data_IF_283762615511
#
_entry.id   IF_283762615511
#
_cell.length_a   1.000
_cell.length_b   1.000
_cell.length_c   1.000
_cell.angle_alpha   90.00
_cell.angle_beta   90.00
_cell.angle_gamma   90.00
#
_symmetry.space_group_name_H-M   'P 1'
#
loop_
_entity.id
_entity.type
_entity.pdbx_description
1 polymer ?
2 non-polymer ?
3 water ?
#
# COMPACT_ATOMS: atom_id res chain seq x y z
N UNK A 7 8.18 4.74 25.45
CA UNK A 7 9.09 3.67 25.05
C UNK A 7 8.57 2.95 23.80
N UNK A 8 9.43 2.83 22.80
CA UNK A 8 9.12 2.19 21.52
C UNK A 8 9.75 0.81 21.45
N UNK A 9 9.26 -0.03 20.58
CA UNK A 9 9.85 -1.35 20.41
C UNK A 9 11.24 -1.18 19.87
N UNK A 10 12.14 -2.04 20.35
CA UNK A 10 13.55 -1.97 19.97
C UNK A 10 13.76 -2.35 18.51
N UNK A 11 14.60 -1.57 17.82
CA UNK A 11 14.99 -1.79 16.43
C UNK A 11 16.38 -2.41 16.45
N UNK A 12 16.51 -3.59 15.84
CA UNK A 12 17.77 -4.30 15.84
C UNK A 12 18.78 -3.59 14.95
N UNK A 13 19.97 -3.29 15.50
CA UNK A 13 21.12 -2.83 14.72
C UNK A 13 21.83 -4.08 14.22
N UNK A 14 21.95 -4.22 12.91
CA UNK A 14 22.55 -5.39 12.26
C UNK A 14 24.00 -5.07 11.96
N UNK A 15 24.89 -6.09 12.16
CA UNK A 15 26.28 -5.88 11.80
C UNK A 15 26.50 -6.17 10.32
N UNK A 16 27.31 -5.37 9.62
CA UNK A 16 27.48 -5.55 8.18
C UNK A 16 28.00 -6.92 7.80
N UNK A 17 28.75 -7.59 8.69
CA UNK A 17 29.22 -8.93 8.35
C UNK A 17 28.08 -9.92 8.15
N UNK A 18 26.89 -9.63 8.66
CA UNK A 18 25.74 -10.50 8.53
C UNK A 18 24.91 -10.25 7.26
N UNK A 19 25.29 -9.32 6.40
CA UNK A 19 24.46 -8.96 5.26
C UNK A 19 25.25 -9.20 3.99
N UNK A 20 24.68 -9.94 3.08
CA UNK A 20 25.24 -10.06 1.74
C UNK A 20 24.24 -9.55 0.72
N UNK A 21 24.73 -8.81 -0.27
CA UNK A 21 23.89 -8.27 -1.33
C UNK A 21 24.15 -9.06 -2.59
N UNK A 22 23.11 -9.68 -3.12
CA UNK A 22 23.27 -10.56 -4.25
C UNK A 22 22.88 -9.93 -5.57
N UNK A 23 21.87 -9.08 -5.61
CA UNK A 23 21.42 -8.51 -6.86
C UNK A 23 20.85 -7.13 -6.60
N UNK A 24 21.16 -6.17 -7.47
CA UNK A 24 20.46 -4.89 -7.45
C UNK A 24 19.11 -5.09 -8.11
N UNK A 25 18.06 -4.62 -7.46
CA UNK A 25 16.73 -4.68 -8.01
C UNK A 25 16.13 -3.31 -8.29
N UNK A 26 16.64 -2.26 -7.67
CA UNK A 26 16.12 -0.91 -7.89
C UNK A 26 17.23 0.08 -7.67
N UNK A 27 17.14 1.20 -8.36
CA UNK A 27 18.19 2.19 -8.26
C UNK A 27 17.51 3.55 -8.21
N UNK A 28 17.85 4.33 -7.19
CA UNK A 28 17.38 5.67 -7.03
C UNK A 28 18.55 6.63 -7.09
N UNK A 29 18.27 7.92 -6.99
CA UNK A 29 19.34 8.93 -6.96
C UNK A 29 20.04 8.90 -5.64
N UNK A 30 19.37 8.47 -4.56
CA UNK A 30 19.95 8.56 -3.22
C UNK A 30 20.17 7.19 -2.56
N UNK A 31 20.13 6.14 -3.34
CA UNK A 31 20.44 4.81 -2.84
C UNK A 31 19.85 3.78 -3.75
N UNK A 32 20.07 2.53 -3.40
CA UNK A 32 19.61 1.41 -4.19
C UNK A 32 18.81 0.45 -3.30
N UNK A 33 18.11 -0.47 -3.96
CA UNK A 33 17.46 -1.59 -3.29
C UNK A 33 18.04 -2.88 -3.87
N UNK A 34 18.41 -3.82 -2.97
CA UNK A 34 19.05 -5.08 -3.32
C UNK A 34 18.23 -6.23 -2.80
N UNK A 35 18.32 -7.37 -3.48
CA UNK A 35 17.97 -8.65 -2.88
C UNK A 35 19.24 -9.20 -2.25
N UNK A 36 19.13 -9.77 -1.07
CA UNK A 36 20.28 -10.33 -0.38
C UNK A 36 19.87 -11.36 0.65
N UNK A 37 20.84 -11.70 1.52
CA UNK A 37 20.64 -12.66 2.59
C UNK A 37 21.10 -12.04 3.90
N UNK A 38 20.40 -12.38 4.97
CA UNK A 38 20.73 -11.93 6.30
C UNK A 38 21.01 -13.14 7.19
N UNK A 39 22.18 -13.15 7.82
CA UNK A 39 22.52 -14.16 8.83
C UNK A 39 22.02 -13.65 10.17
N UNK A 40 21.19 -14.46 10.83
CA UNK A 40 20.53 -14.07 12.07
C UNK A 40 20.72 -15.15 13.13
N UNK A 41 20.04 -15.01 14.26
CA UNK A 41 20.10 -15.98 15.35
C UNK A 41 21.53 -16.39 15.64
N UNK A 42 22.41 -15.38 15.74
CA UNK A 42 23.81 -15.60 16.11
C UNK A 42 24.52 -16.59 15.19
N UNK A 43 24.29 -16.46 13.88
CA UNK A 43 24.94 -17.30 12.90
C UNK A 43 24.23 -18.61 12.57
N UNK A 44 23.15 -18.93 13.24
CA UNK A 44 22.52 -20.22 13.02
C UNK A 44 21.43 -20.24 11.96
N UNK A 45 20.98 -19.07 11.54
CA UNK A 45 19.91 -18.97 10.55
C UNK A 45 20.28 -17.96 9.48
N UNK A 46 19.74 -18.17 8.29
CA UNK A 46 19.95 -17.22 7.20
C UNK A 46 18.67 -17.07 6.39
N UNK A 47 18.27 -15.82 6.13
CA UNK A 47 16.98 -15.63 5.46
C UNK A 47 17.15 -14.64 4.31
N UNK A 48 16.33 -14.75 3.26
CA UNK A 48 16.36 -13.75 2.19
C UNK A 48 15.77 -12.42 2.67
N UNK A 49 16.36 -11.31 2.19
CA UNK A 49 15.92 -9.99 2.60
C UNK A 49 15.97 -9.02 1.43
N UNK A 50 15.24 -7.90 1.56
CA UNK A 50 15.47 -6.72 0.76
C UNK A 50 16.27 -5.72 1.59
N UNK A 51 17.15 -4.99 0.89
CA UNK A 51 18.12 -4.11 1.54
C UNK A 51 18.05 -2.79 0.79
N UNK A 52 17.75 -1.70 1.49
CA UNK A 52 17.72 -0.36 0.89
C UNK A 52 18.86 0.47 1.50
N UNK A 53 19.65 1.14 0.65
CA UNK A 53 20.79 1.90 1.14
C UNK A 53 20.55 3.38 1.03
N UNK A 54 21.31 4.12 1.80
CA UNK A 54 21.33 5.59 1.74
C UNK A 54 22.78 5.98 1.49
N UNK A 55 23.03 6.54 0.30
CA UNK A 55 24.38 6.82 -0.18
C UNK A 55 25.01 8.04 0.49
N UNK A 56 26.34 8.08 0.45
CA UNK A 56 27.08 9.12 1.14
C UNK A 56 26.73 10.52 0.64
N UNK A 57 26.78 11.47 1.55
CA UNK A 57 26.38 12.81 1.21
C UNK A 57 24.93 13.10 1.52
N UNK A 58 24.19 12.14 2.07
CA UNK A 58 22.80 12.38 2.41
C UNK A 58 22.70 13.53 3.41
N UNK A 59 21.59 14.27 3.34
CA UNK A 59 21.36 15.38 4.24
C UNK A 59 20.78 14.89 5.56
N UNK A 60 20.74 15.78 6.56
CA UNK A 60 20.16 15.45 7.85
C UNK A 60 18.72 15.05 7.68
N UNK A 61 17.99 15.78 6.85
CA UNK A 61 16.61 15.41 6.58
C UNK A 61 16.49 14.03 5.97
N UNK A 62 17.35 13.71 5.02
CA UNK A 62 17.29 12.38 4.40
C UNK A 62 17.58 11.29 5.41
N UNK A 63 18.50 11.53 6.32
CA UNK A 63 18.81 10.55 7.36
C UNK A 63 17.64 10.40 8.33
N UNK A 64 17.08 11.52 8.79
CA UNK A 64 15.96 11.39 9.73
C UNK A 64 14.78 10.69 9.07
N UNK A 65 14.49 11.02 7.80
CA UNK A 65 13.42 10.34 7.07
C UNK A 65 13.71 8.85 6.88
N UNK A 66 14.89 8.51 6.36
CA UNK A 66 15.29 7.11 6.11
C UNK A 66 15.17 6.27 7.38
N UNK A 67 15.87 6.66 8.45
CA UNK A 67 15.80 5.91 9.70
C UNK A 67 14.40 5.99 10.31
N UNK A 68 13.69 7.08 10.03
CA UNK A 68 12.36 7.22 10.62
C UNK A 68 11.40 6.19 10.04
N UNK A 69 11.52 5.92 8.75
CA UNK A 69 10.68 4.89 8.12
C UNK A 69 10.92 3.54 8.79
N UNK A 70 12.18 3.20 9.05
CA UNK A 70 12.48 1.94 9.74
C UNK A 70 11.93 1.97 11.15
N UNK A 71 11.99 3.13 11.82
CA UNK A 71 11.55 3.17 13.20
C UNK A 71 10.05 2.94 13.29
N UNK A 72 9.31 3.46 12.34
CA UNK A 72 7.87 3.23 12.26
C UNK A 72 7.59 1.78 11.95
N UNK A 73 8.22 1.24 10.90
CA UNK A 73 8.00 -0.14 10.52
C UNK A 73 8.25 -1.07 11.71
N UNK A 74 9.29 -0.79 12.48
CA UNK A 74 9.65 -1.60 13.65
C UNK A 74 8.62 -1.61 14.76
N UNK A 75 7.64 -0.70 14.73
CA UNK A 75 6.60 -0.71 15.75
C UNK A 75 5.45 -1.62 15.42
N UNK A 76 5.45 -2.23 14.24
CA UNK A 76 4.32 -3.00 13.77
C UNK A 76 4.67 -4.49 13.70
N UNK A 77 3.72 -5.34 14.01
CA UNK A 77 3.91 -6.76 13.89
C UNK A 77 2.59 -7.35 13.39
N UNK A 78 2.41 -7.40 12.08
CA UNK A 78 1.19 -7.92 11.51
C UNK A 78 1.53 -8.60 10.19
N UNK A 79 0.80 -9.66 9.91
CA UNK A 79 0.97 -10.46 8.72
C UNK A 79 0.89 -9.62 7.44
N UNK A 80 0.05 -8.58 7.42
CA UNK A 80 -0.15 -7.77 6.22
C UNK A 80 0.58 -6.45 6.25
N UNK A 81 1.66 -6.33 7.05
CA UNK A 81 2.53 -5.15 7.07
C UNK A 81 3.95 -5.67 6.85
N UNK A 82 4.69 -5.02 6.00
CA UNK A 82 6.07 -5.45 5.73
C UNK A 82 6.87 -5.57 7.03
N UNK A 83 7.61 -6.67 7.18
CA UNK A 83 8.40 -6.88 8.39
C UNK A 83 9.80 -6.32 8.27
N UNK A 84 10.20 -5.58 9.29
CA UNK A 84 11.55 -5.07 9.40
C UNK A 84 12.45 -6.10 10.09
N UNK A 85 13.59 -6.38 9.49
CA UNK A 85 14.63 -7.16 10.17
C UNK A 85 15.54 -6.27 11.00
N UNK A 86 15.93 -5.10 10.52
CA UNK A 86 16.71 -4.19 11.34
C UNK A 86 17.36 -3.17 10.43
N UNK A 87 18.33 -2.45 11.01
CA UNK A 87 19.01 -1.37 10.31
C UNK A 87 20.52 -1.48 10.49
N UNK A 88 21.26 -0.93 9.54
CA UNK A 88 22.69 -0.65 9.74
C UNK A 88 22.81 0.86 9.72
N UNK A 89 23.05 1.43 10.89
CA UNK A 89 23.22 2.87 11.01
C UNK A 89 24.62 3.24 11.42
N UNK A 90 25.34 2.35 12.07
CA UNK A 90 26.68 2.61 12.56
C UNK A 90 27.76 2.53 11.49
N UNK A 91 27.50 1.86 10.39
CA UNK A 91 28.43 1.74 9.28
C UNK A 91 27.79 2.30 8.02
N UNK A 92 28.61 2.63 7.01
CA UNK A 92 28.08 3.24 5.81
C UNK A 92 28.34 2.29 4.61
N UNK A 93 27.43 2.26 3.64
CA UNK A 93 26.19 3.03 3.56
C UNK A 93 25.24 2.49 4.57
N UNK A 94 24.40 3.39 5.09
CA UNK A 94 23.35 2.93 5.98
C UNK A 94 22.36 2.06 5.20
N UNK A 95 21.74 1.13 5.92
CA UNK A 95 20.82 0.19 5.32
C UNK A 95 19.58 -0.02 6.17
N UNK A 96 18.46 -0.25 5.49
CA UNK A 96 17.26 -0.80 6.13
C UNK A 96 17.04 -2.16 5.50
N UNK A 97 16.76 -3.17 6.33
CA UNK A 97 16.65 -4.56 5.89
C UNK A 97 15.28 -5.09 6.26
N UNK A 98 14.53 -5.58 5.27
CA UNK A 98 13.18 -6.09 5.46
C UNK A 98 13.10 -7.51 4.93
N UNK A 99 11.95 -8.16 5.17
CA UNK A 99 11.66 -9.36 4.41
C UNK A 99 11.63 -9.01 2.91
N UNK A 100 11.91 -10.01 2.09
CA UNK A 100 11.92 -9.87 0.65
C UNK A 100 10.59 -10.34 0.08
N UNK A 101 9.93 -9.50 -0.72
CA UNK A 101 8.62 -9.81 -1.30
C UNK A 101 8.87 -10.17 -2.76
N UNK A 102 8.70 -11.46 -3.10
CA UNK A 102 9.20 -11.99 -4.37
C UNK A 102 8.48 -11.41 -5.59
N UNK A 103 7.23 -11.01 -5.46
CA UNK A 103 6.46 -10.50 -6.58
C UNK A 103 6.37 -9.00 -6.64
N UNK A 104 7.11 -8.29 -5.81
CA UNK A 104 7.24 -6.84 -5.95
C UNK A 104 5.96 -6.08 -5.68
N UNK A 105 5.84 -4.93 -6.32
CA UNK A 105 4.70 -4.08 -6.04
C UNK A 105 3.43 -4.63 -6.66
N UNK A 106 2.29 -4.46 -5.98
CA UNK A 106 1.06 -5.07 -6.40
C UNK A 106 0.56 -4.50 -7.72
N UNK A 107 0.68 -3.20 -7.95
CA UNK A 107 0.18 -2.67 -9.23
C UNK A 107 0.89 -3.29 -10.44
N UNK A 108 2.20 -3.36 -10.38
CA UNK A 108 2.97 -3.91 -11.48
C UNK A 108 2.70 -5.40 -11.59
N UNK A 109 2.60 -6.11 -10.45
CA UNK A 109 2.31 -7.55 -10.48
C UNK A 109 0.98 -7.82 -11.19
N UNK A 110 -0.08 -7.11 -10.82
CA UNK A 110 -1.36 -7.34 -11.48
C UNK A 110 -1.32 -7.02 -12.96
N UNK A 111 -0.59 -5.98 -13.35
CA UNK A 111 -0.47 -5.60 -14.76
C UNK A 111 0.27 -6.63 -15.57
N UNK A 112 1.12 -7.47 -14.95
CA UNK A 112 1.82 -8.57 -15.58
C UNK A 112 1.06 -9.87 -15.48
N UNK A 113 -0.06 -9.88 -14.79
CA UNK A 113 -0.89 -11.04 -14.56
C UNK A 113 -2.33 -10.83 -14.97
N UNK A 114 -2.56 -10.00 -15.98
CA UNK A 114 -3.92 -9.59 -16.29
C UNK A 114 -4.82 -10.78 -16.56
N UNK A 115 -5.94 -10.83 -15.85
CA UNK A 115 -6.96 -11.84 -15.99
C UNK A 115 -6.63 -13.21 -15.46
N UNK A 116 -5.49 -13.36 -14.76
CA UNK A 116 -5.04 -14.70 -14.39
C UNK A 116 -5.52 -15.17 -13.02
N UNK A 117 -6.17 -14.33 -12.21
CA UNK A 117 -6.59 -14.74 -10.88
C UNK A 117 -8.11 -14.92 -10.82
N UNK A 118 -8.58 -15.65 -9.83
CA UNK A 118 -10.01 -15.75 -9.64
C UNK A 118 -10.52 -14.51 -8.88
N UNK A 119 -11.84 -14.31 -8.95
CA UNK A 119 -12.49 -13.30 -8.11
C UNK A 119 -12.12 -13.55 -6.66
N UNK A 120 -12.19 -14.81 -6.21
CA UNK A 120 -11.94 -15.09 -4.81
C UNK A 120 -10.53 -14.78 -4.42
N UNK A 121 -9.57 -14.98 -5.32
CA UNK A 121 -8.20 -14.62 -5.05
C UNK A 121 -8.07 -13.11 -4.91
N UNK A 122 -8.65 -12.34 -5.83
CA UNK A 122 -8.56 -10.87 -5.74
C UNK A 122 -9.23 -10.35 -4.48
N UNK A 123 -10.38 -10.90 -4.12
CA UNK A 123 -11.02 -10.47 -2.88
C UNK A 123 -10.17 -10.83 -1.68
N UNK A 124 -9.52 -11.99 -1.71
CA UNK A 124 -8.61 -12.37 -0.62
C UNK A 124 -7.46 -11.39 -0.49
N UNK A 125 -6.93 -10.89 -1.61
CA UNK A 125 -5.84 -9.93 -1.55
C UNK A 125 -6.32 -8.68 -0.86
N UNK A 126 -7.52 -8.22 -1.21
CA UNK A 126 -8.08 -7.04 -0.59
C UNK A 126 -8.34 -7.25 0.89
N UNK A 127 -8.81 -8.44 1.28
CA UNK A 127 -9.01 -8.68 2.73
C UNK A 127 -7.68 -8.54 3.49
N UNK A 128 -6.61 -9.05 2.94
CA UNK A 128 -5.31 -8.89 3.58
C UNK A 128 -4.89 -7.44 3.67
N UNK A 129 -5.02 -6.70 2.58
CA UNK A 129 -4.68 -5.29 2.67
C UNK A 129 -5.53 -4.59 3.71
N UNK A 130 -6.84 -4.87 3.72
CA UNK A 130 -7.75 -4.26 4.70
C UNK A 130 -7.35 -4.61 6.14
N UNK A 131 -6.91 -5.85 6.38
CA UNK A 131 -6.46 -6.22 7.73
C UNK A 131 -5.23 -5.43 8.11
N UNK A 132 -4.26 -5.26 7.20
CA UNK A 132 -3.12 -4.43 7.51
C UNK A 132 -3.50 -2.99 7.79
N UNK A 133 -4.42 -2.44 7.01
CA UNK A 133 -4.84 -1.07 7.23
C UNK A 133 -5.64 -0.94 8.52
N UNK A 134 -6.48 -1.92 8.86
CA UNK A 134 -7.17 -1.90 10.16
C UNK A 134 -6.14 -1.82 11.29
N UNK A 135 -5.10 -2.62 11.20
CA UNK A 135 -4.05 -2.63 12.22
C UNK A 135 -3.38 -1.27 12.30
N UNK A 136 -3.02 -0.67 11.15
CA UNK A 136 -2.41 0.67 11.13
C UNK A 136 -3.31 1.70 11.73
N UNK A 137 -4.56 1.75 11.33
CA UNK A 137 -5.49 2.75 11.84
C UNK A 137 -5.69 2.58 13.34
N UNK A 138 -5.75 1.33 13.82
CA UNK A 138 -5.90 1.04 15.24
C UNK A 138 -4.68 1.51 16.01
N UNK A 139 -3.48 1.44 15.40
CA UNK A 139 -2.25 1.99 15.97
C UNK A 139 -2.19 3.53 15.84
N UNK A 140 -3.23 4.21 15.35
CA UNK A 140 -3.25 5.65 15.14
C UNK A 140 -2.19 6.10 14.12
N UNK A 141 -1.99 5.29 13.10
CA UNK A 141 -1.14 5.63 11.95
C UNK A 141 -2.05 5.89 10.76
N UNK A 142 -1.96 7.10 10.22
CA UNK A 142 -2.64 7.48 8.98
C UNK A 142 -1.62 7.42 7.84
N UNK A 143 -1.91 6.59 6.82
CA UNK A 143 -0.89 6.30 5.81
C UNK A 143 -0.69 7.45 4.84
N UNK A 144 -1.78 8.03 4.40
CA UNK A 144 -1.82 9.17 3.47
C UNK A 144 -1.47 8.88 2.02
N UNK A 145 -0.84 7.75 1.70
CA UNK A 145 -0.47 7.46 0.30
C UNK A 145 -0.77 6.00 0.01
N UNK A 146 -1.93 5.54 0.48
CA UNK A 146 -2.32 4.17 0.20
C UNK A 146 -2.71 4.03 -1.28
N UNK A 147 -2.10 3.06 -1.94
CA UNK A 147 -2.23 2.85 -3.39
C UNK A 147 -1.58 1.51 -3.63
N UNK A 148 -1.96 0.84 -4.73
CA UNK A 148 -1.40 -0.47 -5.01
C UNK A 148 0.11 -0.42 -5.18
N UNK A 149 0.66 0.68 -5.67
CA UNK A 149 2.11 0.81 -5.83
C UNK A 149 2.85 0.71 -4.51
N UNK A 150 2.17 0.95 -3.38
CA UNK A 150 2.80 0.89 -2.06
C UNK A 150 2.46 -0.38 -1.31
N UNK A 151 1.86 -1.35 -1.98
CA UNK A 151 1.63 -2.69 -1.44
C UNK A 151 2.63 -3.61 -2.10
N UNK A 152 3.19 -4.57 -1.34
CA UNK A 152 4.09 -5.59 -1.92
C UNK A 152 3.45 -6.96 -1.82
N UNK A 153 3.87 -7.87 -2.70
CA UNK A 153 3.25 -9.19 -2.80
C UNK A 153 4.32 -10.26 -2.68
N UNK A 154 4.08 -11.29 -1.87
CA UNK A 154 5.07 -12.36 -1.76
C UNK A 154 4.73 -13.51 -2.74
N UNK A 155 5.55 -14.57 -2.68
CA UNK A 155 5.38 -15.69 -3.60
C UNK A 155 4.07 -16.46 -3.34
N UNK A 156 3.48 -16.32 -2.15
CA UNK A 156 2.22 -16.95 -1.80
C UNK A 156 1.01 -16.04 -1.97
N UNK A 157 1.22 -14.91 -2.64
CA UNK A 157 0.15 -13.97 -2.98
C UNK A 157 -0.34 -13.16 -1.78
N UNK A 158 0.39 -13.15 -0.67
CA UNK A 158 0.04 -12.32 0.45
C UNK A 158 0.45 -10.90 0.14
N UNK A 159 -0.47 -9.98 0.36
CA UNK A 159 -0.23 -8.57 0.16
C UNK A 159 0.06 -7.85 1.48
N UNK A 160 1.12 -7.02 1.47
CA UNK A 160 1.52 -6.29 2.67
C UNK A 160 1.69 -4.81 2.43
N UNK A 161 1.14 -4.00 3.30
CA UNK A 161 1.29 -2.55 3.21
C UNK A 161 2.71 -2.14 3.52
N UNK A 162 3.24 -1.19 2.71
CA UNK A 162 4.56 -0.56 2.87
C UNK A 162 4.40 0.96 2.74
N UNK A 163 5.53 1.69 2.83
CA UNK A 163 5.66 3.15 2.69
C UNK A 163 5.25 3.97 3.91
N UNK A 164 6.14 4.08 4.86
CA UNK A 164 5.87 4.74 6.11
C UNK A 164 6.83 5.93 6.28
N UNK A 165 6.44 6.93 7.08
CA UNK A 165 7.31 8.06 7.30
C UNK A 165 6.92 8.91 8.49
N UNK A 166 7.94 9.58 9.08
CA UNK A 166 7.76 10.40 10.27
C UNK A 166 6.78 11.56 10.03
N UNK A 167 6.68 12.06 8.79
CA UNK A 167 5.77 13.16 8.54
C UNK A 167 4.30 12.78 8.78
N UNK A 168 4.00 11.49 8.88
CA UNK A 168 2.65 10.98 9.15
C UNK A 168 2.33 10.95 10.64
N UNK A 169 3.33 11.05 11.52
CA UNK A 169 3.12 10.87 12.95
C UNK A 169 3.43 12.11 13.77
N UNK A 170 4.39 12.94 13.34
CA UNK A 170 4.78 14.11 14.12
C UNK A 170 3.74 15.23 14.00
N UNK A 171 3.43 15.88 15.13
CA UNK A 171 2.42 16.92 15.15
C UNK A 171 2.86 18.14 14.34
N UNK A 172 1.93 18.68 13.55
CA UNK A 172 2.17 19.87 12.71
C UNK A 172 3.36 19.71 11.78
N UNK A 173 3.63 18.49 11.33
CA UNK A 173 4.78 18.28 10.48
C UNK A 173 4.61 19.02 9.14
N UNK A 174 5.56 19.88 8.76
CA UNK A 174 5.40 20.65 7.51
C UNK A 174 5.40 19.81 6.23
N UNK A 175 5.80 18.54 6.29
CA UNK A 175 5.77 17.65 5.14
C UNK A 175 4.63 16.64 5.22
N UNK A 176 3.71 16.81 6.16
CA UNK A 176 2.65 15.82 6.37
C UNK A 176 1.78 15.65 5.13
N UNK A 177 1.67 16.68 4.29
CA UNK A 177 0.82 16.63 3.10
C UNK A 177 1.56 16.19 1.84
N UNK A 178 2.83 15.81 1.93
CA UNK A 178 3.61 15.35 0.79
C UNK A 178 3.79 13.82 0.86
N UNK A 179 4.28 13.26 -0.24
CA UNK A 179 4.67 11.86 -0.24
C UNK A 179 5.88 11.67 0.68
N UNK A 180 6.21 10.42 1.00
CA UNK A 180 7.43 10.14 1.74
C UNK A 180 8.69 10.55 0.99
N UNK A 181 8.59 10.90 -0.29
CA UNK A 181 9.70 11.41 -1.08
C UNK A 181 9.67 12.92 -1.26
N UNK A 182 8.75 13.62 -0.59
CA UNK A 182 8.62 15.06 -0.69
C UNK A 182 7.81 15.55 -1.87
N UNK A 183 7.25 14.65 -2.68
CA UNK A 183 6.44 15.05 -3.80
C UNK A 183 5.00 15.30 -3.42
N UNK A 184 4.19 15.64 -4.42
CA UNK A 184 2.76 15.77 -4.22
C UNK A 184 2.16 14.37 -4.19
N UNK A 185 1.35 14.10 -3.16
CA UNK A 185 0.60 12.83 -3.07
C UNK A 185 -0.35 12.76 -4.26
N UNK A 186 -0.31 11.69 -5.09
CA UNK A 186 -1.23 11.63 -6.22
C UNK A 186 -2.69 11.76 -5.82
N UNK A 187 -3.23 12.80 -6.43
CA UNK A 187 -4.58 13.26 -6.21
C UNK A 187 -5.58 12.13 -6.32
N UNK A 188 -5.42 11.26 -7.34
CA UNK A 188 -6.54 10.40 -7.71
C UNK A 188 -6.76 9.24 -6.72
N UNK A 189 -5.89 9.11 -5.71
CA UNK A 189 -6.13 8.18 -4.61
C UNK A 189 -6.65 8.87 -3.37
N UNK A 190 -6.79 10.20 -3.37
CA UNK A 190 -6.95 10.97 -2.13
C UNK A 190 -8.38 11.48 -1.96
N UNK A 191 -8.90 11.41 -0.71
CA UNK A 191 -10.25 11.85 -0.43
C UNK A 191 -10.36 13.35 -0.64
N UNK A 192 -11.56 13.81 -0.95
CA UNK A 192 -11.74 15.24 -1.27
C UNK A 192 -11.32 16.15 -0.13
N UNK A 193 -11.67 15.78 1.11
CA UNK A 193 -11.38 16.68 2.21
C UNK A 193 -9.89 16.70 2.51
N UNK A 194 -9.12 15.66 2.14
CA UNK A 194 -7.67 15.70 2.26
C UNK A 194 -7.07 16.57 1.14
N UNK A 195 -7.61 16.48 -0.09
CA UNK A 195 -7.15 17.36 -1.17
C UNK A 195 -7.39 18.82 -0.79
N UNK A 196 -8.62 19.12 -0.38
CA UNK A 196 -9.03 20.54 -0.30
C UNK A 196 -8.72 21.23 1.03
N UNK A 197 -8.60 20.47 2.12
CA UNK A 197 -8.43 21.03 3.47
C UNK A 197 -7.26 20.40 4.19
N UNK A 198 -6.54 19.47 3.58
CA UNK A 198 -5.43 18.79 4.21
C UNK A 198 -5.88 17.95 5.40
N UNK A 199 -7.15 17.52 5.41
CA UNK A 199 -7.71 16.70 6.49
C UNK A 199 -7.47 15.21 6.21
N UNK A 200 -6.29 14.74 6.55
CA UNK A 200 -5.92 13.33 6.36
C UNK A 200 -6.20 12.56 7.66
N UNK A 201 -6.98 11.51 7.56
CA UNK A 201 -7.38 10.70 8.72
C UNK A 201 -7.54 9.26 8.25
N UNK A 202 -7.86 8.34 9.14
CA UNK A 202 -8.11 6.99 8.64
C UNK A 202 -9.29 6.96 7.69
N UNK A 203 -10.22 7.89 7.81
CA UNK A 203 -11.34 7.88 6.86
C UNK A 203 -10.91 8.34 5.46
N UNK A 204 -9.89 9.21 5.34
CA UNK A 204 -9.35 9.43 4.00
C UNK A 204 -8.54 8.24 3.53
N UNK A 205 -7.90 7.49 4.41
CA UNK A 205 -7.28 6.23 3.99
C UNK A 205 -8.33 5.24 3.54
N UNK A 206 -9.56 5.26 4.08
CA UNK A 206 -10.62 4.38 3.59
C UNK A 206 -10.99 4.74 2.15
N UNK A 207 -11.07 6.03 1.82
CA UNK A 207 -11.29 6.42 0.42
C UNK A 207 -10.20 5.82 -0.45
N UNK A 208 -8.95 5.96 -0.05
CA UNK A 208 -7.84 5.41 -0.81
C UNK A 208 -7.98 3.91 -0.94
N UNK A 209 -8.40 3.22 0.11
CA UNK A 209 -8.59 1.78 0.02
C UNK A 209 -9.64 1.42 -1.02
N UNK A 210 -10.70 2.20 -1.14
CA UNK A 210 -11.65 2.00 -2.21
C UNK A 210 -11.01 2.09 -3.59
N UNK A 211 -10.11 3.04 -3.78
CA UNK A 211 -9.37 3.13 -5.05
C UNK A 211 -8.51 1.90 -5.23
N UNK A 212 -7.84 1.41 -4.17
CA UNK A 212 -7.07 0.18 -4.26
C UNK A 212 -7.96 -1.00 -4.62
N UNK A 213 -9.17 -1.06 -4.08
CA UNK A 213 -10.06 -2.14 -4.49
C UNK A 213 -10.29 -2.10 -6.00
N UNK A 214 -10.52 -0.92 -6.55
CA UNK A 214 -10.72 -0.79 -7.97
C UNK A 214 -9.44 -1.15 -8.72
N UNK A 215 -8.25 -0.72 -8.27
CA UNK A 215 -7.00 -1.18 -8.90
C UNK A 215 -6.92 -2.68 -8.92
N UNK A 216 -7.24 -3.35 -7.81
CA UNK A 216 -7.09 -4.81 -7.77
C UNK A 216 -8.08 -5.46 -8.74
N UNK A 217 -9.34 -5.07 -8.69
CA UNK A 217 -10.36 -5.72 -9.53
C UNK A 217 -10.17 -5.46 -11.01
N UNK A 218 -9.42 -4.42 -11.40
CA UNK A 218 -9.13 -4.14 -12.80
C UNK A 218 -7.74 -4.62 -13.25
N UNK A 219 -7.00 -5.32 -12.38
CA UNK A 219 -5.64 -5.74 -12.71
C UNK A 219 -4.74 -4.56 -12.98
N UNK A 220 -4.84 -3.53 -12.13
CA UNK A 220 -3.89 -2.47 -12.18
C UNK A 220 -4.19 -1.35 -13.17
N UNK A 221 -5.45 -1.11 -13.49
CA UNK A 221 -5.74 0.00 -14.36
C UNK A 221 -5.46 1.30 -13.66
N UNK A 222 -5.23 2.32 -14.44
CA UNK A 222 -5.00 3.65 -13.89
C UNK A 222 -6.34 4.28 -13.50
N UNK A 223 -6.54 4.64 -12.22
CA UNK A 223 -7.82 5.27 -11.83
C UNK A 223 -8.12 6.47 -12.70
N UNK A 224 -9.35 6.50 -13.22
CA UNK A 224 -9.85 7.63 -14.03
C UNK A 224 -9.19 7.74 -15.41
N UNK A 225 -8.39 6.75 -15.78
CA UNK A 225 -7.79 6.67 -17.14
C UNK A 225 -7.12 8.01 -17.51
N UNK A 226 -7.49 8.59 -18.65
CA UNK A 226 -6.76 9.75 -19.15
C UNK A 226 -7.07 11.05 -18.42
N UNK A 227 -8.04 11.10 -17.53
CA UNK A 227 -8.37 12.36 -16.88
C UNK A 227 -7.14 12.95 -16.22
N UNK A 228 -6.98 14.26 -16.38
CA UNK A 228 -5.98 14.98 -15.63
C UNK A 228 -6.38 15.09 -14.14
N UNK A 229 -5.43 15.54 -13.31
CA UNK A 229 -5.75 15.73 -11.90
C UNK A 229 -6.91 16.70 -11.71
N UNK A 230 -6.92 17.84 -12.44
CA UNK A 230 -8.03 18.76 -12.27
C UNK A 230 -9.34 18.15 -12.79
N UNK A 231 -9.25 17.33 -13.84
CA UNK A 231 -10.45 16.66 -14.33
C UNK A 231 -10.97 15.61 -13.33
N UNK A 232 -10.06 14.91 -12.63
CA UNK A 232 -10.52 14.00 -11.55
C UNK A 232 -11.23 14.76 -10.45
N UNK A 233 -10.64 15.90 -10.03
CA UNK A 233 -11.29 16.69 -9.00
C UNK A 233 -12.64 17.18 -9.46
N UNK A 234 -12.73 17.58 -10.75
CA UNK A 234 -14.01 18.01 -11.30
C UNK A 234 -15.04 16.91 -11.20
N UNK A 235 -14.63 15.68 -11.63
CA UNK A 235 -15.62 14.61 -11.65
C UNK A 235 -16.06 14.21 -10.23
N UNK A 236 -15.11 14.05 -9.32
CA UNK A 236 -15.45 13.61 -7.96
C UNK A 236 -16.36 14.64 -7.31
N UNK A 237 -16.06 15.93 -7.52
CA UNK A 237 -16.83 16.94 -6.82
C UNK A 237 -18.20 17.13 -7.42
N UNK A 238 -18.41 16.66 -8.64
CA UNK A 238 -19.73 16.60 -9.24
C UNK A 238 -20.49 15.35 -8.81
N UNK A 239 -19.86 14.41 -8.08
CA UNK A 239 -20.53 13.20 -7.69
C UNK A 239 -20.24 12.00 -8.59
N UNK A 240 -19.40 12.15 -9.61
CA UNK A 240 -19.00 11.03 -10.45
C UNK A 240 -18.16 10.10 -9.59
N UNK A 241 -18.27 8.80 -9.87
CA UNK A 241 -17.38 7.82 -9.23
C UNK A 241 -16.91 6.82 -10.28
N UNK A 242 -15.77 6.17 -10.05
CA UNK A 242 -15.28 5.17 -10.98
C UNK A 242 -16.35 4.12 -11.26
N UNK A 243 -16.50 3.71 -12.53
CA UNK A 243 -17.49 2.70 -12.86
C UNK A 243 -17.02 1.31 -12.42
N UNK A 244 -17.94 0.36 -12.45
CA UNK A 244 -17.57 -0.96 -12.01
C UNK A 244 -16.47 -1.54 -12.91
N UNK A 245 -15.51 -2.27 -12.34
CA UNK A 245 -14.61 -3.12 -13.15
C UNK A 245 -15.42 -4.22 -13.81
N UNK A 246 -14.83 -4.78 -14.87
CA UNK A 246 -15.36 -5.99 -15.50
C UNK A 246 -15.34 -7.16 -14.53
N UNK A 247 -16.38 -7.98 -14.58
CA UNK A 247 -16.44 -9.19 -13.79
C UNK A 247 -16.36 -8.93 -12.30
N UNK A 248 -16.97 -7.83 -11.84
CA UNK A 248 -16.78 -7.51 -10.45
C UNK A 248 -18.02 -7.87 -9.66
N UNK A 249 -17.93 -8.58 -8.55
CA UNK A 249 -19.12 -8.83 -7.74
C UNK A 249 -19.82 -7.53 -7.34
N UNK A 250 -21.15 -7.56 -7.42
CA UNK A 250 -21.94 -6.41 -6.99
C UNK A 250 -21.59 -5.99 -5.58
N UNK A 251 -21.39 -6.95 -4.68
CA UNK A 251 -21.09 -6.57 -3.30
C UNK A 251 -19.77 -5.84 -3.17
N UNK A 252 -18.79 -6.22 -3.96
CA UNK A 252 -17.48 -5.59 -3.97
C UNK A 252 -17.57 -4.14 -4.50
N UNK A 253 -18.33 -3.94 -5.61
CA UNK A 253 -18.49 -2.59 -6.13
C UNK A 253 -19.28 -1.73 -5.16
N UNK A 254 -20.31 -2.28 -4.52
CA UNK A 254 -21.01 -1.51 -3.50
C UNK A 254 -20.09 -1.06 -2.36
N UNK A 255 -19.18 -1.96 -1.95
CA UNK A 255 -18.26 -1.59 -0.87
C UNK A 255 -17.30 -0.49 -1.27
N UNK A 256 -16.78 -0.57 -2.53
CA UNK A 256 -15.89 0.51 -2.91
C UNK A 256 -16.67 1.82 -3.00
N UNK A 257 -17.93 1.80 -3.48
CA UNK A 257 -18.72 3.02 -3.53
C UNK A 257 -18.93 3.64 -2.15
N UNK A 258 -19.06 2.79 -1.11
CA UNK A 258 -19.25 3.30 0.24
C UNK A 258 -17.96 3.91 0.76
N UNK A 259 -16.81 3.40 0.32
CA UNK A 259 -15.55 4.02 0.66
C UNK A 259 -15.43 5.41 0.09
N UNK A 260 -16.17 5.70 -1.01
CA UNK A 260 -16.10 6.97 -1.73
C UNK A 260 -17.27 7.90 -1.36
N UNK A 261 -17.89 7.72 -0.20
CA UNK A 261 -18.89 8.71 0.21
C UNK A 261 -18.20 10.06 0.43
N UNK A 262 -18.84 11.12 -0.10
CA UNK A 262 -18.30 12.46 0.08
C UNK A 262 -18.12 12.79 1.57
N UNK A 263 -19.13 12.50 2.38
CA UNK A 263 -19.10 12.78 3.82
C UNK A 263 -18.27 11.69 4.50
N UNK A 264 -17.15 12.09 5.08
CA UNK A 264 -16.23 11.09 5.63
C UNK A 264 -16.87 10.24 6.73
N UNK A 265 -17.79 10.81 7.52
CA UNK A 265 -18.39 10.01 8.58
C UNK A 265 -19.27 8.89 8.06
N UNK A 266 -19.69 8.92 6.78
CA UNK A 266 -20.53 7.89 6.20
C UNK A 266 -19.71 6.71 5.67
N UNK A 267 -18.41 6.85 5.55
CA UNK A 267 -17.60 5.77 5.00
C UNK A 267 -17.48 4.62 6.02
N UNK A 268 -17.34 3.39 5.58
CA UNK A 268 -17.05 2.29 6.51
C UNK A 268 -15.76 2.56 7.25
N UNK A 269 -15.65 2.02 8.46
CA UNK A 269 -14.35 1.91 9.13
C UNK A 269 -13.59 0.71 8.57
N UNK A 270 -12.28 0.67 8.82
CA UNK A 270 -11.55 -0.52 8.37
C UNK A 270 -12.09 -1.80 8.96
N UNK A 271 -12.57 -1.76 10.22
CA UNK A 271 -13.13 -2.99 10.81
C UNK A 271 -14.34 -3.46 10.00
N UNK A 272 -15.17 -2.52 9.52
CA UNK A 272 -16.32 -2.89 8.69
C UNK A 272 -15.89 -3.53 7.39
N UNK A 273 -14.87 -2.97 6.77
CA UNK A 273 -14.37 -3.51 5.50
C UNK A 273 -13.89 -4.93 5.71
N UNK A 274 -13.05 -5.16 6.76
CA UNK A 274 -12.55 -6.50 6.98
C UNK A 274 -13.71 -7.46 7.20
N UNK A 275 -14.66 -7.07 8.02
CA UNK A 275 -15.78 -7.94 8.34
C UNK A 275 -16.61 -8.31 7.11
N UNK A 276 -16.94 -7.32 6.29
CA UNK A 276 -17.72 -7.60 5.08
C UNK A 276 -16.96 -8.51 4.13
N UNK A 277 -15.68 -8.23 3.86
CA UNK A 277 -14.90 -9.10 2.98
C UNK A 277 -14.86 -10.52 3.51
N UNK A 278 -14.65 -10.70 4.81
CA UNK A 278 -14.63 -12.04 5.42
C UNK A 278 -15.95 -12.77 5.21
N UNK A 279 -17.07 -12.07 5.39
CA UNK A 279 -18.37 -12.70 5.19
C UNK A 279 -18.60 -13.10 3.73
N UNK A 280 -18.12 -12.28 2.78
CA UNK A 280 -18.27 -12.64 1.37
C UNK A 280 -17.43 -13.86 1.03
N UNK A 281 -16.17 -13.92 1.52
CA UNK A 281 -15.29 -15.04 1.20
C UNK A 281 -15.85 -16.33 1.76
N UNK A 282 -16.47 -16.26 2.95
CA UNK A 282 -16.96 -17.48 3.62
C UNK A 282 -18.28 -17.94 3.05
N UNK A 283 -19.00 -17.11 2.31
CA UNK A 283 -20.22 -17.50 1.62
C UNK A 283 -20.05 -17.13 0.15
N UNK A 284 -19.20 -17.87 -0.57
CA UNK A 284 -18.71 -17.38 -1.86
C UNK A 284 -19.78 -17.29 -2.94
N UNK A 285 -20.95 -17.93 -2.77
CA UNK A 285 -22.01 -17.68 -3.75
C UNK A 285 -22.45 -16.22 -3.73
N UNK A 286 -22.21 -15.50 -2.64
CA UNK A 286 -22.50 -14.07 -2.53
C UNK A 286 -21.69 -13.28 -3.55
N UNK A 287 -20.58 -13.82 -4.04
CA UNK A 287 -19.74 -13.13 -5.03
C UNK A 287 -20.15 -13.38 -6.49
N UNK A 288 -21.12 -14.26 -6.74
CA UNK A 288 -21.50 -14.59 -8.10
C UNK A 288 -22.46 -13.58 -8.67
N UNK A 289 -23.09 -12.75 -7.85
CA UNK A 289 -23.94 -11.66 -8.36
C UNK A 289 -23.01 -10.54 -8.80
N UNK A 290 -22.92 -10.27 -10.10
CA UNK A 290 -21.97 -9.30 -10.63
C UNK A 290 -22.67 -7.98 -10.90
N UNK A 291 -21.96 -6.88 -10.61
CA UNK A 291 -22.43 -5.58 -11.07
C UNK A 291 -22.36 -5.52 -12.60
N UNK A 292 -23.36 -4.87 -13.19
CA UNK A 292 -23.37 -4.69 -14.64
C UNK A 292 -22.17 -3.88 -15.09
N UNK A 293 -21.46 -4.36 -16.12
CA UNK A 293 -20.35 -3.61 -16.69
C UNK A 293 -20.94 -2.72 -17.76
N UNK A 294 -20.74 -1.40 -17.61
CA UNK A 294 -21.43 -0.44 -18.44
C UNK A 294 -20.87 -0.53 -19.85
N UNK A 295 -21.69 -0.83 -20.83
CA UNK A 295 -21.17 -1.00 -22.20
C UNK A 295 -20.42 0.24 -22.67
N UNK A 296 -19.12 0.12 -22.90
CA UNK A 296 -18.32 1.26 -23.37
C UNK A 296 -18.23 1.32 -24.89
N UNK A 297 -18.39 0.16 -25.53
CA UNK A 297 -18.34 0.04 -26.98
C UNK A 297 -19.56 -0.70 -27.45
N UNK A 298 -20.10 -0.28 -28.58
CA UNK A 298 -21.21 -0.96 -29.21
C UNK A 298 -20.66 -1.87 -30.30
N UNK A 299 -20.87 -3.17 -30.12
CA UNK A 299 -20.50 -4.11 -31.15
C UNK A 299 -21.78 -4.79 -31.53
N UNK A 300 -22.21 -4.60 -32.76
CA UNK A 300 -23.43 -5.18 -33.21
C UNK A 300 -23.28 -6.09 -34.39
N UNK A 301 -23.92 -7.24 -34.32
CA UNK A 301 -23.96 -8.21 -35.41
C UNK A 301 -25.26 -8.98 -35.28
X LIG B 1 11.10 -9.68 -10.41
X LIG B 1 10.53 -10.39 -11.56
X LIG B 1 9.20 -9.87 -11.90
X LIG B 1 8.36 -10.26 -10.85
X LIG B 1 8.79 -9.37 -9.74
X LIG B 1 10.13 -9.74 -9.33
X LIG B 1 10.40 -8.64 -8.53
X LIG B 1 11.47 -8.45 -7.90
X LIG B 1 12.30 -9.31 -7.77
X LIG B 1 11.36 -7.32 -7.07
X LIG B 1 10.99 -7.49 -5.74
X LIG B 1 11.58 -6.04 -7.50
X LIG B 1 11.45 -4.97 -6.65
X LIG B 1 11.72 -3.64 -7.07
X LIG B 1 12.49 -2.80 -6.23
X LIG B 1 12.78 -1.50 -6.61
X LIG B 1 12.36 -1.01 -7.82
X LIG B 1 11.67 -1.80 -8.62
X LIG B 1 11.36 -3.09 -8.28
X LIG B 1 10.70 -3.81 -9.10
X LIG B 1 11.05 -5.22 -5.33
X LIG B 1 10.84 -6.49 -4.83
X LIG B 1 10.48 -6.82 -3.54
X LIG B 1 10.70 -6.06 -2.45
X LIG B 1 11.16 -4.37 -2.40
X LIG B 1 10.63 -6.49 -1.19
X LIG B 1 10.87 -5.59 -0.21
X LIG B 1 11.20 -4.36 -0.62
X LIG B 1 11.48 -3.23 0.04
X LIG B 1 11.58 -2.22 -0.60
X LIG B 1 11.62 -3.22 1.38
X LIG B 1 11.90 -2.04 2.05
X LIG B 1 10.86 -1.17 2.32
X LIG B 1 9.24 -1.54 1.86
X LIG B 1 11.10 0.00 3.00
X LIG B 1 12.36 0.26 3.43
X LIG B 1 13.40 -0.60 3.15
X LIG B 1 13.20 -1.77 2.47
X LIG B 1 14.34 -2.70 2.23
#
# INVERSE_FOLDING_TARGET
>A
GDPNQAVLKFTTEIHPSCVTRQKVIGAGEFGEVYKGMLKTSSGKKEVPVAIKTLKAGYTEKQRVDFLGEAGIMGQFSHHNIIRLEGVISKYKPMMIITEYMENGALDKFLREKDGEFSVLQLVGMLRGIAAGMKYLANMNYVHRDLAARNILVNSNLVCKVSDFGLSRVLEDDPEATYTTSGGKIPIRWTAPEAISYRKFTSASDVWSFGIVMWEVMTYGERPYWELSNHEVMKAINDGFRLPTPMDCPSAIYQLMMQCWQQERARRPKFADIVSILDKLIRAPDSLKTLADFDPRVSIRLPSTSG
>B hetero
1 8ZQ CAZ CBA NBB CBC CBD CAY NAX CAW OBE CAV CBF CAU CAM CAN CAO CAP CAQ CAR CAS NAT CAL CAK NAJ CAI SBG NAH CAG CAF CAE OBH NAD CAC CAB CL CBM CBL CBK CBI CBJ
#
